data_IF_415953248420
#
_entry.id   IF_415953248420
#
_cell.length_a   1.000
_cell.length_b   1.000
_cell.length_c   1.000
_cell.angle_alpha   90.00
_cell.angle_beta   90.00
_cell.angle_gamma   90.00
#
_symmetry.space_group_name_H-M   'P 1'
#
loop_
_entity.id
_entity.type
_entity.pdbx_description
1 polymer ?
#
# COMPACT_ATOMS: atom_id res chain seq x y z
N UNK A 1 -24.34 8.12 -15.17
CA UNK A 1 -24.33 7.52 -14.00
C UNK A 1 -24.28 9.09 -13.10
N UNK A 2 -24.81 8.84 -11.80
CA UNK A 2 -24.78 10.07 -10.97
C UNK A 2 -24.78 9.52 -9.48
N UNK A 3 -24.34 10.51 -8.53
CA UNK A 3 -24.36 10.04 -6.96
C UNK A 3 -25.52 11.01 -6.46
N UNK A 4 -26.42 9.98 -5.96
CA UNK A 4 -27.58 10.26 -5.70
C UNK A 4 -27.65 11.13 -4.42
N UNK A 5 -26.50 11.10 -3.99
CA UNK A 5 -26.79 11.69 -2.05
C UNK A 5 -25.72 13.11 -2.62
N UNK A 6 -25.35 13.19 -3.87
CA UNK A 6 -24.76 14.67 -4.27
C UNK A 6 -23.15 14.86 -3.43
N UNK A 7 -23.01 14.27 -2.78
CA UNK A 7 -21.71 14.62 -2.21
C UNK A 7 -20.79 15.78 -2.80
N UNK A 8 -20.87 16.70 -2.51
CA UNK A 8 -20.07 17.78 -2.75
C UNK A 8 -18.45 18.04 -2.55
N UNK A 9 -18.12 17.02 -2.15
CA UNK A 9 -16.23 17.13 -1.68
C UNK A 9 -15.98 16.41 -2.64
N UNK A 10 -16.56 16.09 -3.72
CA UNK A 10 -15.78 15.02 -5.03
C UNK A 10 -17.08 15.09 -6.22
N UNK A 11 -16.45 14.49 -7.03
CA UNK A 11 -17.66 13.94 -8.15
C UNK A 11 -17.10 12.40 -9.10
N UNK A 12 -17.79 11.87 -9.57
CA UNK A 12 -18.16 10.72 -10.28
C UNK A 12 -17.12 11.05 -11.09
N UNK A 13 -16.52 10.42 -11.87
CA UNK A 13 -15.38 10.49 -13.11
C UNK A 13 -16.15 8.52 -14.00
N UNK A 14 -15.68 8.83 -15.62
CA UNK A 14 -16.12 7.50 -16.06
C UNK A 14 -17.30 7.14 -16.23
N UNK A 15 -18.53 8.38 -15.41
CA UNK A 15 -19.96 8.21 -14.89
C UNK A 15 -20.78 7.85 -16.50
N UNK A 16 -20.05 8.08 -17.70
CA UNK A 16 -20.89 8.01 -18.89
C UNK A 16 -20.91 6.38 -19.53
N UNK A 17 -22.37 5.25 -19.42
CA UNK A 17 -21.94 4.34 -19.77
C UNK A 17 -23.14 4.81 -21.31
N UNK A 18 -22.08 4.07 -22.62
CA UNK A 18 -23.06 4.44 -23.37
C UNK A 18 -23.95 3.33 -24.45
N UNK A 19 -24.55 3.87 -25.38
CA UNK A 19 -25.92 2.59 -25.75
C UNK A 19 -25.08 1.51 -26.09
N UNK A 20 -23.63 1.00 -26.99
CA UNK A 20 -23.08 -0.05 -27.76
C UNK A 20 -22.70 -0.35 -26.48
N UNK A 21 -22.45 -0.35 -25.28
CA UNK A 21 -22.08 -0.99 -23.90
C UNK A 21 -22.93 -2.26 -23.48
N UNK A 22 -24.64 -1.75 -23.57
CA UNK A 22 -25.66 -2.52 -23.39
C UNK A 22 -25.51 -3.78 -24.83
N UNK A 23 -25.78 -5.01 -23.94
CA UNK A 23 -25.80 -6.48 -24.47
C UNK A 23 -27.22 -7.02 -23.95
N UNK A 24 -28.25 -7.15 -24.77
CA UNK A 24 -29.37 -7.78 -24.01
C UNK A 24 -29.71 -6.87 -22.95
N UNK A 25 -29.42 -5.62 -22.88
CA UNK A 25 -30.24 -4.25 -21.97
C UNK A 25 -29.04 -4.89 -20.79
N UNK A 26 -27.84 -4.97 -20.62
CA UNK A 26 -26.96 -4.76 -19.59
C UNK A 26 -25.89 -4.32 -20.19
N UNK A 27 -25.81 -3.23 -19.35
CA UNK A 27 -24.06 -2.79 -19.61
C UNK A 27 -23.38 -2.90 -18.15
N UNK A 28 -22.25 -3.14 -18.25
CA UNK A 28 -21.33 -3.43 -17.06
C UNK A 28 -20.56 -1.38 -17.23
N UNK A 29 -20.09 -0.93 -16.06
CA UNK A 29 -19.47 0.02 -15.83
C UNK A 29 -18.35 0.27 -14.63
N UNK A 30 -17.15 0.87 -14.75
CA UNK A 30 -16.58 0.91 -13.59
C UNK A 30 -16.04 2.24 -13.24
N UNK A 31 -17.16 3.40 -12.81
CA UNK A 31 -16.75 4.98 -12.49
C UNK A 31 -15.86 4.58 -11.52
N UNK A 32 -15.15 6.27 -11.45
CA UNK A 32 -14.17 6.47 -10.18
C UNK A 32 -15.44 7.37 -8.99
N UNK A 33 -14.52 7.62 -8.21
CA UNK A 33 -15.38 8.88 -7.26
C UNK A 33 -14.16 10.14 -7.38
N UNK A 34 -13.58 10.66 -7.49
CA UNK A 34 -12.60 11.64 -7.17
C UNK A 34 -12.85 12.53 -6.48
N UNK A 35 -12.32 12.76 -4.94
CA UNK A 35 -12.25 13.62 -4.54
C UNK A 35 -11.63 15.09 -4.39
N UNK A 36 -12.19 16.40 -4.45
CA UNK A 36 -11.57 17.94 -5.13
C UNK A 36 -10.10 17.49 -4.59
N UNK A 37 -9.95 17.22 -3.00
CA UNK A 37 -9.00 17.58 -2.03
C UNK A 37 -8.18 16.07 -1.42
N UNK A 38 -7.08 15.96 -1.17
CA UNK A 38 -6.52 14.43 -1.03
C UNK A 38 -7.05 14.50 0.62
N UNK A 39 -7.23 15.10 1.46
CA UNK A 39 -7.72 15.16 2.78
C UNK A 39 -9.16 15.16 2.97
N UNK A 40 -9.75 14.44 2.16
CA UNK A 40 -11.52 14.84 2.40
C UNK A 40 -11.64 13.19 3.65
N UNK A 41 -12.41 13.70 4.39
CA UNK A 41 -13.34 12.17 5.57
C UNK A 41 -14.13 11.21 4.38
N UNK A 42 -14.62 10.16 4.81
CA UNK A 42 -15.30 9.21 4.39
C UNK A 42 -16.33 9.88 3.74
N UNK A 43 -16.79 9.75 2.69
CA UNK A 43 -18.09 10.19 2.06
C UNK A 43 -19.12 8.44 1.40
N UNK A 44 -20.17 8.46 2.08
CA UNK A 44 -20.99 7.68 1.28
C UNK A 44 -21.90 8.02 -0.02
N UNK A 45 -21.72 7.84 -1.13
CA UNK A 45 -21.92 8.03 -2.47
C UNK A 45 -23.59 7.11 -2.67
N UNK A 46 -24.15 7.37 -3.06
CA UNK A 46 -25.55 6.67 -3.99
C UNK A 46 -25.26 6.27 -4.83
N UNK A 47 -24.97 5.49 -6.09
CA UNK A 47 -25.02 5.25 -7.58
C UNK A 47 -26.32 4.99 -8.05
N UNK A 48 -26.37 5.96 -8.56
CA UNK A 48 -27.83 5.55 -9.45
C UNK A 48 -27.73 5.72 -11.16
N UNK A 49 -28.61 5.45 -11.92
CA UNK A 49 -28.59 5.61 -13.71
C UNK A 49 -29.41 6.95 -13.64
N UNK A 50 -29.12 7.42 -14.54
CA UNK A 50 -29.38 8.66 -14.94
C UNK A 50 -29.98 8.91 -16.49
N UNK A 51 -30.68 8.95 -17.06
CA UNK A 51 -30.77 9.40 -18.48
C UNK A 51 -30.98 10.61 -18.77
N UNK A 52 -30.80 10.81 -20.49
CA UNK A 52 -30.76 12.08 -20.57
C UNK A 52 -31.82 13.28 -20.19
N UNK A 53 -32.69 12.41 -20.16
CA UNK A 53 -34.31 13.16 -19.80
C UNK A 53 -34.57 13.50 -18.27
N UNK A 54 -33.55 13.14 -17.67
CA UNK A 54 -33.21 13.41 -15.87
C UNK A 54 -34.59 12.15 -15.10
N UNK A 55 -34.40 11.14 -16.13
CA UNK A 55 -35.56 9.76 -15.27
C UNK A 55 -34.11 9.24 -14.49
N UNK A 56 -34.14 8.90 -13.54
CA UNK A 56 -33.67 8.27 -12.71
C UNK A 56 -33.87 6.78 -12.28
N UNK A 57 -32.96 5.53 -12.24
CA UNK A 57 -33.18 4.43 -11.60
C UNK A 57 -34.02 4.35 -10.18
N UNK A 58 -35.34 3.92 -10.25
CA UNK A 58 -36.54 4.14 -9.28
C UNK A 58 -36.09 2.63 -8.44
N UNK A 59 -35.40 1.44 -8.77
CA UNK A 59 -35.44 0.18 -7.72
C UNK A 59 -34.14 0.03 -7.15
N UNK A 60 -33.52 -0.60 -7.37
CA UNK A 60 -31.67 -1.14 -7.05
C UNK A 60 -30.79 0.20 -6.51
N UNK A 61 -30.50 0.91 -5.82
CA UNK A 61 -29.25 1.65 -6.33
C UNK A 61 -28.12 0.81 -5.38
N UNK A 62 -26.88 0.65 -5.88
CA UNK A 62 -25.88 0.70 -4.57
C UNK A 62 -25.11 2.03 -3.71
N UNK A 63 -24.64 1.71 -2.27
CA UNK A 63 -24.21 2.70 -1.83
C UNK A 63 -22.85 2.14 -1.75
N UNK A 64 -21.66 2.96 -1.79
CA UNK A 64 -20.02 3.13 -1.80
C UNK A 64 -19.77 3.86 -0.71
N UNK A 65 -18.88 3.40 0.33
CA UNK A 65 -18.07 4.35 1.15
C UNK A 65 -17.32 4.87 0.91
N UNK A 66 -16.61 5.48 -0.31
CA UNK A 66 -15.34 6.08 -0.55
C UNK A 66 -14.47 6.72 0.72
N UNK A 67 -13.20 6.72 0.52
CA UNK A 67 -12.12 7.25 1.34
C UNK A 67 -11.26 7.89 0.64
N UNK A 68 -10.71 9.12 1.07
CA UNK A 68 -9.50 8.97 0.72
C UNK A 68 -8.47 9.03 1.81
N UNK A 69 -7.03 8.02 0.74
CA UNK A 69 -6.15 7.73 1.59
C UNK A 69 -4.50 7.61 0.77
N UNK A 70 -3.96 6.73 1.93
CA UNK A 70 -2.12 7.27 1.67
C UNK A 70 -2.05 5.50 1.51
N UNK A 71 -0.97 5.09 1.30
CA UNK A 71 -0.40 4.41 1.51
C UNK A 71 1.06 4.29 2.45
N UNK A 72 1.18 4.01 3.66
CA UNK A 72 2.36 4.35 5.04
C UNK A 72 3.82 3.44 5.18
N UNK A 73 4.73 3.37 3.96
CA UNK A 73 5.80 2.74 4.31
C UNK A 73 6.43 2.91 5.16
N UNK A 74 6.51 2.47 6.39
CA UNK A 74 7.65 2.52 7.61
C UNK A 74 9.23 2.22 7.57
N UNK A 75 10.10 3.15 8.30
CA UNK A 75 11.34 2.70 8.83
C UNK A 75 11.05 1.29 9.87
N UNK A 76 12.35 0.49 9.22
CA UNK A 76 12.39 -0.72 10.05
C UNK A 76 14.25 -0.67 10.11
N UNK A 77 14.54 -1.55 11.37
CA UNK A 77 15.53 -1.60 12.20
C UNK A 77 15.58 -3.19 12.47
N UNK A 78 17.15 -3.44 12.38
CA UNK A 78 17.08 -4.68 13.22
C UNK A 78 18.73 -5.00 13.41
N UNK A 79 18.54 -6.47 13.58
CA UNK A 79 20.37 -7.13 13.13
C UNK A 79 20.30 -7.55 11.86
N UNK A 80 21.45 -7.26 11.34
CA UNK A 80 21.80 -7.76 9.88
C UNK A 80 22.08 -9.37 9.89
N UNK A 81 21.79 -10.26 10.89
CA UNK A 81 21.83 -11.86 11.15
C UNK A 81 20.19 -12.28 11.38
N UNK A 82 19.17 -11.32 10.48
CA UNK A 82 17.37 -11.77 11.02
C UNK A 82 17.17 -11.08 10.12
N UNK A 83 15.78 -11.47 9.63
CA UNK A 83 14.82 -10.69 8.40
C UNK A 83 14.61 -9.76 8.98
N UNK A 84 14.06 -8.56 8.46
CA UNK A 84 13.42 -7.64 8.89
C UNK A 84 12.11 -7.50 8.28
N UNK A 85 11.08 -7.33 9.18
CA UNK A 85 9.78 -7.00 8.80
C UNK A 85 9.53 -5.61 8.28
N UNK A 86 9.50 -5.24 7.29
CA UNK A 86 8.54 -3.72 6.75
C UNK A 86 7.23 -3.38 6.64
N UNK A 87 7.27 -2.71 7.77
CA UNK A 87 6.07 -2.39 7.77
C UNK A 87 5.07 -1.63 6.58
N UNK A 88 4.02 -1.95 6.39
CA UNK A 88 3.42 -1.44 5.32
C UNK A 88 1.49 -1.22 5.22
N UNK A 89 0.98 -0.02 5.14
CA UNK A 89 -0.28 0.12 5.84
C UNK A 89 -1.03 0.50 4.50
N UNK A 90 -2.18 -0.06 4.46
CA UNK A 90 -3.49 1.39 3.70
C UNK A 90 -4.29 2.28 4.81
N UNK A 91 -3.92 3.33 4.82
CA UNK A 91 -4.62 4.62 6.05
C UNK A 91 -5.71 5.66 5.11
N UNK A 92 -6.23 5.77 5.90
CA UNK A 92 -7.37 6.75 4.95
C UNK A 92 -7.68 8.35 5.70
N UNK A 93 -8.01 9.09 5.42
CA UNK A 93 -8.02 10.75 6.39
C UNK A 93 -9.44 10.34 7.57
N UNK A 94 -9.42 10.13 8.53
CA UNK A 94 -10.69 10.61 8.95
C UNK A 94 -11.65 11.80 9.14
N UNK A 95 -10.68 13.25 8.87
CA UNK A 95 -11.36 14.42 9.18
C UNK A 95 -9.89 14.85 9.90
N UNK A 96 -9.05 14.26 10.84
CA UNK A 96 -8.34 15.22 11.55
C UNK A 96 -6.85 14.35 11.35
N UNK A 97 -6.88 12.79 11.24
CA UNK A 97 -5.65 12.38 11.20
C UNK A 97 -6.06 11.03 10.23
N UNK A 98 -4.49 10.53 9.58
CA UNK A 98 -4.84 9.27 8.92
C UNK A 98 -4.52 7.95 9.55
N UNK A 99 -5.57 7.14 9.87
CA UNK A 99 -6.20 5.53 10.45
C UNK A 99 -6.14 4.74 9.42
N UNK A 100 -5.97 3.92 9.75
CA UNK A 100 -5.69 2.43 8.89
C UNK A 100 -7.23 2.02 8.63
N UNK A 101 -7.00 1.68 7.26
CA UNK A 101 -8.10 0.80 6.44
C UNK A 101 -8.28 -0.22 6.85
N UNK A 102 -9.23 -0.77 8.03
CA UNK A 102 -9.40 -2.18 7.75
C UNK A 102 -10.08 -2.92 7.91
N UNK A 103 -10.76 -2.35 6.48
CA UNK A 103 -11.37 -3.12 5.69
C UNK A 103 -10.76 -3.04 4.42
N UNK A 104 -9.73 -2.54 3.96
CA UNK A 104 -8.75 -3.55 2.59
C UNK A 104 -8.58 -4.61 3.18
N UNK A 105 -9.26 -5.37 2.06
CA UNK A 105 -8.65 -6.72 2.06
C UNK A 105 -8.16 -7.40 0.44
N UNK A 106 -8.23 -6.22 -0.21
CA UNK A 106 -8.11 -6.55 -1.68
C UNK A 106 -7.17 -5.60 -2.23
N UNK A 107 -6.68 -4.89 -1.91
CA UNK A 107 -5.35 -4.06 -2.41
C UNK A 107 -4.05 -4.92 -2.46
N UNK A 108 -3.06 -4.93 -3.55
CA UNK A 108 -2.35 -5.75 -3.82
C UNK A 108 -1.23 -5.07 -4.19
N UNK A 109 0.04 -4.95 -3.08
CA UNK A 109 1.27 -4.29 -3.38
C UNK A 109 2.28 -5.22 -4.07
N UNK A 110 2.13 -5.41 -5.15
CA UNK A 110 3.71 -6.52 -5.59
C UNK A 110 4.68 -5.73 -4.48
N UNK A 111 6.24 -6.88 -4.27
CA UNK A 111 7.32 -6.32 -3.65
C UNK A 111 8.16 -6.06 -4.95
N UNK A 112 7.99 -6.32 -5.96
CA UNK A 112 8.54 -5.58 -7.33
C UNK A 112 7.79 -4.08 -7.75
N UNK A 113 7.04 -3.76 -6.95
CA UNK A 113 7.07 -2.35 -7.18
C UNK A 113 7.95 -1.13 -5.75
N UNK A 114 8.30 -1.79 -5.00
CA UNK A 114 9.34 -1.26 -4.14
C UNK A 114 10.86 -1.25 -4.85
N UNK A 115 11.42 0.26 -5.26
CA UNK A 115 12.54 0.27 -5.48
C UNK A 115 13.54 0.21 -4.04
N UNK A 116 14.44 -0.09 -4.24
CA UNK A 116 15.74 -0.46 -3.38
C UNK A 116 16.86 0.40 -3.79
N UNK A 117 16.75 1.24 -2.87
CA UNK A 117 18.51 2.42 -3.25
C UNK A 117 17.77 3.70 -2.69
N UNK A 118 19.38 4.72 -2.21
CA UNK A 118 20.71 3.94 -2.23
C UNK A 118 20.81 3.15 -1.40
N UNK A 119 21.66 2.56 -1.57
CA UNK A 119 22.44 1.61 -0.77
C UNK A 119 23.26 2.39 0.52
N UNK A 120 23.68 2.06 1.93
CA UNK A 120 24.82 2.72 2.06
C UNK A 120 25.18 1.61 3.36
N UNK A 121 26.47 2.58 4.46
CA UNK A 121 27.45 1.75 5.06
C UNK A 121 27.97 0.49 3.95
N UNK A 122 28.04 -0.72 4.83
CA UNK A 122 28.37 -1.72 4.30
C UNK A 122 27.40 -3.05 3.85
N UNK A 123 26.10 -2.40 3.66
CA UNK A 123 25.29 -3.05 2.80
C UNK A 123 25.42 -2.33 1.37
N UNK A 124 25.43 -3.70 0.42
CA UNK A 124 25.19 -3.40 -1.29
C UNK A 124 24.37 -3.95 -1.22
N UNK A 125 24.24 -3.87 -3.10
CA UNK A 125 22.30 -4.26 -3.90
C UNK A 125 22.31 -5.63 -3.54
N UNK A 126 21.53 -6.18 -2.98
CA UNK A 126 21.20 -7.41 -3.08
C UNK A 126 21.55 -8.74 -2.51
N UNK A 127 22.45 -7.99 -1.61
CA UNK A 127 22.54 -8.73 -0.52
C UNK A 127 21.23 -9.33 0.65
N UNK A 128 20.79 -7.79 0.56
CA UNK A 128 18.90 -8.68 0.96
C UNK A 128 17.91 -8.24 0.44
N UNK A 129 17.37 -8.92 -0.23
CA UNK A 129 15.99 -9.83 -0.85
C UNK A 129 14.88 -8.84 -0.42
N UNK A 130 13.72 -8.10 -1.21
CA UNK A 130 12.67 -7.64 -0.62
C UNK A 130 11.67 -8.49 -1.12
N UNK A 131 11.02 -9.14 -0.06
CA UNK A 131 9.64 -10.00 -0.41
C UNK A 131 8.76 -10.51 0.55
N UNK A 132 8.03 -11.19 0.40
CA UNK A 132 6.72 -11.72 1.26
C UNK A 132 7.70 -13.14 1.52
N UNK A 133 7.38 -13.23 3.18
CA UNK A 133 7.63 -14.83 3.19
C UNK A 133 6.70 -15.80 3.15
N UNK A 134 5.31 -15.16 3.29
CA UNK A 134 3.97 -16.01 2.73
C UNK A 134 3.10 -15.47 2.03
N UNK A 135 2.41 -15.51 0.89
CA UNK A 135 1.09 -14.88 0.34
C UNK A 135 1.80 -13.91 -0.94
N UNK A 136 1.32 -12.89 -1.37
CA UNK A 136 1.17 -11.93 -3.11
C UNK A 136 1.55 -10.98 -2.84
N UNK A 137 1.06 -10.30 -1.42
CA UNK A 137 1.49 -8.89 -0.98
C UNK A 137 -0.13 -8.42 -1.27
N UNK A 138 -1.48 -8.78 -0.75
CA UNK A 138 -2.52 -8.58 -0.38
C UNK A 138 -2.69 -7.77 0.58
N UNK A 139 -3.16 -6.95 1.18
CA UNK A 139 -3.11 -6.56 1.89
C UNK A 139 -4.55 -7.36 3.14
N UNK A 140 -4.35 -7.52 4.03
CA UNK A 140 -5.59 -7.97 5.45
C UNK A 140 -5.58 -6.57 6.40
N UNK A 141 -6.82 -6.72 6.45
CA UNK A 141 -7.22 -5.46 6.90
C UNK A 141 -6.18 -4.67 7.54
N UNK A 142 -5.82 -4.16 5.75
CA UNK A 142 -5.15 -2.56 5.54
C UNK A 142 -3.58 -2.90 5.94
N UNK A 143 -3.26 -3.93 5.96
CA UNK A 143 -2.05 -4.30 6.53
C UNK A 143 -1.11 -4.99 5.15
N UNK A 144 0.04 -4.86 4.53
CA UNK A 144 0.96 -6.21 3.81
C UNK A 144 1.49 -6.80 4.89
N UNK A 145 0.55 -8.51 5.44
CA UNK A 145 1.78 -9.05 6.06
C UNK A 145 2.44 -9.66 5.18
N UNK A 146 3.61 -9.71 5.94
CA UNK A 146 4.48 -11.07 5.83
C UNK A 146 5.76 -9.82 4.90
N UNK A 147 5.51 -8.44 4.28
CA UNK A 147 6.40 -8.07 4.11
C UNK A 147 8.35 -7.79 4.79
N UNK A 148 8.98 -8.57 3.85
CA UNK A 148 10.21 -8.14 4.65
C UNK A 148 11.31 -8.87 3.73
N UNK A 149 12.65 -7.32 4.38
CA UNK A 149 14.17 -7.57 3.96
C UNK A 149 14.62 -9.28 4.35
N UNK A 150 15.61 -10.00 3.83
CA UNK A 150 15.99 -11.31 4.30
C UNK A 150 17.00 -10.71 4.87
N UNK A 151 17.89 -11.47 5.91
CA UNK A 151 18.81 -10.75 6.43
C UNK A 151 20.05 -10.77 5.44
N UNK A 152 20.47 -9.77 5.29
CA UNK A 152 22.00 -9.54 4.91
C UNK A 152 22.92 -10.44 4.92
N UNK A 153 23.46 -10.79 6.59
CA UNK A 153 24.43 -11.68 7.07
C UNK A 153 25.37 -10.94 8.00
N UNK A 154 26.65 -11.26 8.57
CA UNK A 154 27.24 -10.85 9.40
C UNK A 154 28.37 -9.97 8.23
N UNK A 155 28.80 -8.53 9.04
CA UNK A 155 29.37 -8.07 8.23
C UNK A 155 28.67 -6.45 7.41
N UNK A 156 27.54 -7.10 6.94
CA UNK A 156 26.80 -6.29 6.10
C UNK A 156 25.54 -5.36 6.67
N UNK A 157 26.50 -4.73 7.47
CA UNK A 157 25.64 -3.63 8.45
C UNK A 157 25.02 -2.56 7.70
N UNK A 158 24.21 -1.60 7.60
CA UNK A 158 23.90 -0.62 6.89
C UNK A 158 22.62 -0.75 6.65
N UNK A 159 21.92 0.43 5.38
CA UNK A 159 21.05 0.71 5.58
C UNK A 159 20.66 0.89 3.48
N UNK A 160 19.16 0.55 3.00
CA UNK A 160 18.89 0.85 1.71
C UNK A 160 17.29 1.93 2.31
N UNK A 161 17.44 2.90 1.55
CA UNK A 161 16.07 3.63 0.81
C UNK A 161 15.04 2.73 0.21
N UNK A 162 13.60 2.38 0.55
CA UNK A 162 12.56 1.93 0.00
C UNK A 162 11.74 3.05 -0.58
N UNK A 163 11.07 2.78 -1.44
CA UNK A 163 10.65 3.79 -2.60
C UNK A 163 9.29 2.88 -2.97
N UNK A 164 8.42 2.93 -2.77
CA UNK A 164 6.77 2.91 -3.36
C UNK A 164 6.73 2.96 -4.57
N UNK A 165 6.51 2.87 -6.00
CA UNK A 165 6.18 3.42 -7.07
C UNK A 165 4.64 2.96 -7.37
N UNK A 166 3.64 4.05 -7.37
CA UNK A 166 2.52 4.11 -6.97
C UNK A 166 1.63 4.24 -8.15
N UNK A 167 2.62 5.05 -8.87
CA UNK A 167 1.60 5.32 -10.64
C UNK A 167 3.07 5.13 -11.68
N UNK A 168 4.14 5.24 -11.41
CA UNK A 168 5.59 5.12 -12.47
C UNK A 168 6.27 4.40 -11.62
N UNK A 169 6.96 3.95 -12.70
CA UNK A 169 7.90 2.86 -12.55
C UNK A 169 9.39 3.53 -12.25
N UNK A 170 10.31 3.06 -11.47
CA UNK A 170 11.18 3.94 -11.00
C UNK A 170 12.36 3.19 -10.34
N UNK A 171 13.91 2.95 -10.21
CA UNK A 171 14.85 2.68 -9.67
C UNK A 171 15.03 1.00 -10.03
N UNK A 172 15.47 0.48 -9.30
CA UNK A 172 16.41 -0.47 -9.49
C UNK A 172 15.51 -1.17 -7.94
N UNK A 173 15.39 -2.66 -8.03
CA UNK A 173 14.93 -3.43 -6.94
C UNK A 173 16.10 -4.57 -6.57
N UNK A 174 15.26 -5.39 -5.92
CA UNK A 174 16.43 -6.84 -5.06
C UNK A 174 15.20 -7.51 -4.76
N UNK A 175 14.21 -8.23 -5.44
CA UNK A 175 13.38 -9.28 -5.15
C UNK A 175 14.43 -10.57 -4.95
N UNK A 176 15.22 -11.29 -5.98
CA UNK A 176 16.18 -11.99 -5.70
C UNK A 176 17.31 -11.26 -5.43
N UNK A 177 18.56 -12.87 -5.31
CA UNK A 177 19.85 -12.00 -5.56
C UNK A 177 20.53 -11.65 -6.67
N UNK A 178 19.53 -11.08 -7.69
CA UNK A 178 20.15 -10.34 -8.78
C UNK A 178 19.23 -8.69 -8.99
N UNK A 179 19.82 -7.57 -9.25
CA UNK A 179 19.36 -6.52 -9.58
C UNK A 179 18.46 -6.66 -10.78
N UNK A 180 16.89 -5.80 -10.49
CA UNK A 180 16.24 -5.54 -11.60
C UNK A 180 15.75 -4.55 -11.66
N UNK A 181 14.88 -4.15 -12.54
CA UNK A 181 14.40 -3.13 -12.46
C UNK A 181 13.01 -2.96 -11.59
N UNK A 182 12.39 -1.82 -11.03
CA UNK A 182 11.58 -2.04 -9.99
C UNK A 182 10.03 -1.59 -11.19
N UNK A 183 8.80 -1.97 -11.01
CA UNK A 183 7.85 -2.25 -11.11
C UNK A 183 7.00 -0.87 -10.68
N UNK A 184 6.13 -0.65 -11.43
CA UNK A 184 4.61 0.26 -10.84
C UNK A 184 3.65 -0.43 -10.22
N UNK A 185 3.45 -0.18 -9.08
CA UNK A 185 2.13 -1.22 -8.41
C UNK A 185 0.53 -0.88 -9.24
N UNK A 186 0.70 0.32 -10.36
CA UNK A 186 -1.01 0.41 -10.98
C UNK A 186 -2.14 0.63 -9.44
N UNK A 187 -1.38 1.36 -8.42
CA UNK A 187 -2.61 1.87 -7.75
C UNK A 187 -2.84 3.39 -7.39
N UNK A 188 -3.36 3.96 -8.57
CA UNK A 188 -2.73 5.40 -8.77
C UNK A 188 -4.25 6.18 -7.29
N UNK A 189 -4.94 5.70 -7.08
CA UNK A 189 -5.91 5.94 -5.84
C UNK A 189 -4.75 6.52 -4.43
N UNK A 190 -3.87 5.65 -4.48
CA UNK A 190 -3.12 6.27 -3.02
C UNK A 190 -2.45 6.91 -3.38
N UNK A 191 -2.34 8.16 -4.45
CA UNK A 191 -1.35 9.49 -4.49
C UNK A 191 0.52 9.09 -4.48
N UNK A 192 0.85 9.73 -3.54
CA UNK A 192 2.11 9.80 -4.00
C UNK A 192 2.80 8.89 -3.20
N UNK A 193 4.43 8.36 -4.01
CA UNK A 193 4.98 7.57 -3.44
C UNK A 193 5.46 7.75 -2.19
N UNK A 194 5.04 6.64 -0.99
CA UNK A 194 5.53 6.72 0.02
C UNK A 194 7.33 5.83 0.40
N UNK A 195 7.67 6.52 1.29
CA UNK A 195 8.97 6.07 1.41
C UNK A 195 9.65 5.74 2.70
N UNK A 196 10.41 4.88 2.76
CA UNK A 196 10.93 4.49 4.14
C UNK A 196 12.30 4.26 4.22
N UNK A 197 12.83 3.70 5.34
CA UNK A 197 14.67 3.40 5.23
C UNK A 197 14.44 1.99 6.43
N UNK A 198 15.21 1.39 5.58
CA UNK A 198 15.52 -0.26 6.31
C UNK A 198 16.94 0.02 6.95
N UNK A 199 17.08 -0.24 7.63
CA UNK A 199 18.63 -0.59 8.74
C UNK A 199 18.75 -1.21 9.46
N UNK A 200 19.97 -2.30 9.38
CA UNK A 200 20.66 -3.38 9.60
C UNK A 200 22.05 -3.45 10.30
N UNK A 201 22.22 -4.11 12.00
CA UNK A 201 23.06 -3.99 12.56
C UNK A 201 24.04 -2.63 13.15
N UNK A 202 23.02 -1.98 13.37
CA UNK A 202 23.15 -0.05 14.10
C UNK A 202 23.39 -0.58 15.44
N UNK A 203 22.51 -1.40 16.22
CA UNK A 203 22.38 -1.71 17.56
C UNK A 203 22.83 -2.88 17.65
N UNK A 204 24.37 -2.82 18.42
CA UNK A 204 25.02 -3.97 19.17
C UNK A 204 24.22 -3.88 20.25
N UNK A 205 23.38 -4.27 20.65
CA UNK A 205 23.32 -5.30 22.11
C UNK A 205 24.48 -6.16 22.50
N UNK A 206 25.23 -5.39 23.84
CA UNK A 206 25.94 -6.64 24.55
C UNK A 206 24.88 -7.53 24.94
N UNK A 207 25.22 -8.97 25.23
CA UNK A 207 24.24 -9.87 25.48
C UNK A 207 25.40 -9.64 26.65
N UNK A 208 24.69 -9.00 27.37
CA UNK A 208 24.80 -9.65 28.79
C UNK A 208 24.27 -10.60 29.70
N UNK A 209 24.77 -11.76 29.25
CA UNK A 209 24.63 -12.85 29.94
C UNK A 209 24.48 -13.03 31.48
N UNK A 210 23.89 -12.77 32.38
CA UNK A 210 23.84 -13.27 33.92
C UNK A 210 23.19 -15.08 33.47
N UNK A 211 24.28 -15.97 34.19
CA UNK A 211 23.93 -16.91 34.70
C UNK A 211 23.72 -16.46 36.12
N UNK A 212 22.39 -17.12 36.85
CA UNK A 212 21.89 -16.75 38.05
C UNK A 212 22.47 -18.03 38.34
N UNK A 213 23.47 -18.40 39.41
CA UNK A 213 23.70 -19.82 40.37
C UNK A 213 23.26 -19.68 41.31
N UNK A 214 21.87 -20.27 41.61
CA UNK A 214 21.76 -20.56 43.09
C UNK A 214 22.19 -21.42 43.59
N UNK A 215 23.14 -21.47 44.66
CA UNK A 215 23.50 -22.65 45.57
C UNK A 215 22.91 -22.25 46.54
N UNK A 216 21.88 -23.44 47.03
CA UNK A 216 20.90 -23.10 48.38
C UNK A 216 21.88 -23.92 49.46
N UNK A 217 22.15 -23.36 50.07
CA UNK A 217 22.21 -23.86 51.72
C UNK A 217 21.38 -24.81 52.53
#
# INVERSE_FOLDING_TARGET
>A
LSDANAVATGSLASATVAASAFSAGIANATPSFNFNTAKTAPATIRLHALDIDNVASSTTEGTANIRSGRLNLQNAYGSELLPLPVPLEAQYWNGTSYIRNQQDSCTIVPASSIAMGPYKNNLAACETQLGYSSGTGNLVNGVARNLRLTKPGAGNNGSVDLTLNITSASGNTCNTATTSAASTANIPWFGANPSARATFGIYKTPIIYLRENFNVP
#
